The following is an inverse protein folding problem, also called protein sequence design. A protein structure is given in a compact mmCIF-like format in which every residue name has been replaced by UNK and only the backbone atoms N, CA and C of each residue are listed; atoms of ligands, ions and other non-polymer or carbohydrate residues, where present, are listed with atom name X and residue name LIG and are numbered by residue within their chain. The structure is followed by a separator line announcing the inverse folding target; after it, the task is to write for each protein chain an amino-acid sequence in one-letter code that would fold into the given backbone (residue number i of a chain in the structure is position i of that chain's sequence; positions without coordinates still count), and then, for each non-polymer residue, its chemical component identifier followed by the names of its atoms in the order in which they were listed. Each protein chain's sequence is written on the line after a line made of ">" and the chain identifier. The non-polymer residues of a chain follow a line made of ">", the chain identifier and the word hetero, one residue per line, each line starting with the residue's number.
data_IF_225968243337
#
_entry.id   IF_225968243337
#
_cell.length_a   1.000
_cell.length_b   1.000
_cell.length_c   1.000
_cell.angle_alpha   90.00
_cell.angle_beta   90.00
_cell.angle_gamma   90.00
#
_symmetry.space_group_name_H-M   'P 1'
#
loop_
_entity.id
_entity.type
_entity.pdbx_description
1 polymer ?
#
# COMPACT_ATOMS: atom_id res chain seq x y z
N UNK A 1 12.17 -16.97 33.80
CA UNK A 1 12.80 -15.71 34.37
C UNK A 1 11.43 -14.68 35.04
N UNK A 2 11.47 -15.07 35.88
CA UNK A 2 10.24 -14.54 36.62
C UNK A 2 9.74 -13.31 36.44
N UNK A 3 8.87 -12.54 35.77
CA UNK A 3 8.82 -11.27 35.65
C UNK A 3 8.91 -10.89 37.18
N UNK A 4 9.41 -9.24 37.11
CA UNK A 4 8.94 -8.46 38.16
C UNK A 4 8.06 -8.07 38.54
N UNK A 5 7.23 -7.47 40.06
CA UNK A 5 5.91 -7.08 40.66
C UNK A 5 5.40 -5.22 39.66
N UNK A 6 6.89 -5.35 38.44
CA UNK A 6 6.34 -3.96 37.67
C UNK A 6 6.43 -4.18 36.70
N UNK A 7 6.49 -5.06 35.90
CA UNK A 7 6.59 -5.80 34.25
C UNK A 7 5.25 -6.38 33.91
N UNK A 8 4.85 -5.30 33.37
CA UNK A 8 3.41 -5.74 32.22
C UNK A 8 2.18 -5.73 33.14
N UNK A 9 2.12 -4.93 33.56
CA UNK A 9 1.02 -4.37 34.35
C UNK A 9 -0.15 -3.91 33.30
N UNK A 10 -0.07 -3.55 32.64
CA UNK A 10 -1.05 -3.67 31.42
C UNK A 10 -0.94 -4.61 30.38
N UNK A 11 -0.31 -5.94 30.10
CA UNK A 11 -0.16 -6.49 29.08
C UNK A 11 -0.87 -7.99 30.04
N UNK A 12 -1.90 -8.22 29.26
CA UNK A 12 -2.54 -9.43 29.79
C UNK A 12 -1.95 -10.45 28.95
N UNK A 13 -1.50 -10.90 27.59
CA UNK A 13 -0.90 -11.56 26.90
C UNK A 13 -0.10 -11.04 26.03
N UNK A 14 0.49 -12.16 25.41
CA UNK A 14 1.77 -11.92 24.53
C UNK A 14 1.63 -13.44 23.29
N UNK A 15 0.95 -13.54 22.49
CA UNK A 15 1.22 -14.78 21.23
C UNK A 15 2.05 -14.11 20.45
N UNK A 16 3.06 -15.25 20.02
CA UNK A 16 3.85 -14.89 19.00
C UNK A 16 3.43 -14.90 17.48
N UNK A 17 4.11 -14.33 16.66
CA UNK A 17 3.47 -14.01 15.45
C UNK A 17 4.41 -14.90 14.71
N UNK A 18 3.95 -15.43 13.52
CA UNK A 18 5.12 -16.56 12.62
C UNK A 18 5.84 -15.74 11.79
N UNK A 19 7.22 -16.12 11.86
CA UNK A 19 7.96 -15.00 10.80
C UNK A 19 7.87 -15.16 9.31
N UNK A 20 7.89 -13.82 8.77
CA UNK A 20 8.03 -13.74 7.12
C UNK A 20 8.07 -14.92 6.27
N UNK A 21 9.55 -15.46 6.70
CA UNK A 21 10.16 -16.48 5.86
C UNK A 21 9.40 -17.75 5.96
N UNK A 22 8.67 -18.09 7.33
CA UNK A 22 7.82 -19.28 7.05
C UNK A 22 6.64 -19.31 6.14
N UNK A 23 6.00 -17.73 6.23
CA UNK A 23 4.65 -17.86 5.03
C UNK A 23 5.09 -17.89 3.76
N UNK A 24 6.43 -17.12 3.49
CA UNK A 24 7.57 -17.17 1.96
C UNK A 24 7.31 -18.77 1.39
N UNK A 25 8.10 -19.48 3.23
CA UNK A 25 8.36 -20.93 2.37
C UNK A 25 7.18 -21.85 2.02
N UNK A 26 5.92 -21.27 2.99
CA UNK A 26 4.15 -22.32 2.59
C UNK A 26 3.67 -21.39 1.68
N UNK A 27 4.11 -20.28 1.08
CA UNK A 27 3.33 -20.04 -0.23
C UNK A 27 4.58 -19.54 -0.98
N UNK A 28 5.26 -20.20 -1.39
CA UNK A 28 6.21 -19.18 -2.29
C UNK A 28 5.89 -18.39 -3.71
N UNK A 29 6.24 -17.82 -4.25
CA UNK A 29 6.24 -17.23 -5.71
C UNK A 29 5.95 -17.88 -6.35
N UNK A 30 5.37 -18.26 -7.51
CA UNK A 30 5.49 -17.94 -8.91
C UNK A 30 6.12 -17.69 -9.71
N UNK A 31 6.47 -18.09 -11.17
CA UNK A 31 7.31 -17.52 -12.05
C UNK A 31 5.88 -16.58 -12.66
N UNK A 32 5.08 -16.80 -12.56
CA UNK A 32 4.33 -15.56 -13.26
C UNK A 32 4.04 -14.90 -12.64
N UNK A 33 3.58 -14.73 -10.67
CA UNK A 33 3.44 -14.26 -9.88
C UNK A 33 5.05 -13.33 -9.44
N UNK A 34 6.40 -13.84 -9.96
CA UNK A 34 7.77 -13.16 -9.74
C UNK A 34 7.18 -11.88 -11.01
N UNK A 35 6.86 -12.51 -12.30
CA UNK A 35 6.75 -11.60 -12.91
C UNK A 35 6.28 -10.44 -13.17
N UNK A 36 4.69 -11.07 -12.86
CA UNK A 36 3.68 -9.63 -12.75
C UNK A 36 4.38 -8.71 -11.99
N UNK A 37 5.01 -8.50 -10.61
CA UNK A 37 5.17 -8.11 -9.70
C UNK A 37 6.85 -7.32 -10.10
N UNK A 38 7.09 -7.86 -10.95
CA UNK A 38 8.74 -7.06 -11.48
C UNK A 38 8.43 -6.12 -12.53
N UNK A 39 7.28 -6.48 -13.68
CA UNK A 39 7.15 -5.86 -14.88
C UNK A 39 6.00 -4.98 -13.96
N UNK A 40 4.91 -5.09 -13.52
CA UNK A 40 4.43 -3.68 -12.76
C UNK A 40 5.14 -2.65 -12.04
N UNK A 41 6.16 -3.33 -11.31
CA UNK A 41 7.02 -2.21 -10.74
C UNK A 41 7.67 -0.96 -11.53
N UNK A 42 8.28 -1.86 -12.86
CA UNK A 42 8.66 -1.17 -13.89
C UNK A 42 7.40 -0.35 -14.76
N UNK A 43 6.35 -0.56 -14.63
CA UNK A 43 5.35 -0.01 -15.43
C UNK A 43 4.80 0.99 -14.43
N UNK A 44 4.84 1.43 -13.32
CA UNK A 44 4.61 1.95 -12.49
C UNK A 44 5.49 3.18 -12.71
N UNK A 45 6.53 2.70 -12.42
CA UNK A 45 8.03 3.91 -12.53
C UNK A 45 8.22 4.15 -13.51
N UNK A 46 7.61 3.31 -14.81
CA UNK A 46 7.68 4.21 -16.26
C UNK A 46 6.69 5.34 -16.25
N UNK A 47 5.29 4.78 -15.71
CA UNK A 47 4.04 5.99 -15.52
C UNK A 47 4.58 7.52 -15.00
N UNK A 48 5.37 6.94 -13.68
CA UNK A 48 6.07 8.46 -13.06
C UNK A 48 7.17 8.58 -13.28
N UNK A 49 7.48 8.58 -14.36
CA UNK A 49 9.01 9.31 -14.96
C UNK A 49 7.90 9.58 -15.95
N UNK A 50 6.95 9.89 -16.54
CA UNK A 50 5.93 10.05 -18.17
C UNK A 50 6.39 9.15 -19.09
N UNK A 51 7.44 8.33 -18.87
CA UNK A 51 7.86 7.14 -20.09
C UNK A 51 6.48 6.56 -20.39
N UNK A 52 5.72 6.43 -19.95
CA UNK A 52 4.31 5.45 -20.21
C UNK A 52 2.83 6.46 -20.17
N UNK A 53 2.24 6.66 -20.80
CA UNK A 53 1.03 7.60 -20.79
C UNK A 53 0.20 6.75 -20.34
N UNK A 54 0.19 5.72 -19.64
CA UNK A 54 -1.47 4.97 -19.45
C UNK A 54 -1.69 5.46 -17.89
N UNK A 55 -3.18 5.51 -17.36
CA UNK A 55 -2.98 5.55 -16.00
C UNK A 55 -3.17 4.60 -14.89
N UNK A 56 -2.48 4.50 -13.67
CA UNK A 56 -2.79 3.52 -12.75
C UNK A 56 -4.28 3.30 -12.12
N UNK A 57 -5.02 2.40 -12.25
CA UNK A 57 -6.42 2.15 -11.48
C UNK A 57 -6.11 1.35 -10.29
N UNK A 58 -6.65 1.38 -9.43
CA UNK A 58 -6.64 0.78 -8.28
C UNK A 58 -8.14 0.21 -7.90
N UNK A 59 -8.83 -0.63 -7.99
CA UNK A 59 -9.73 -1.51 -7.43
C UNK A 59 -10.14 -1.98 -6.42
N UNK A 60 -10.27 -2.31 -5.33
CA UNK A 60 -10.88 -2.17 -4.33
C UNK A 60 -12.12 -3.56 -4.39
N UNK A 61 -12.51 -4.29 -4.03
CA UNK A 61 -13.31 -5.70 -3.98
C UNK A 61 -14.59 -5.01 -3.61
N UNK A 62 -15.73 -5.07 -3.77
CA UNK A 62 -16.89 -4.78 -3.29
C UNK A 62 -17.31 -5.24 -2.12
N UNK A 63 -17.06 -6.61 -1.69
CA UNK A 63 -16.76 -6.87 -0.17
C UNK A 63 -15.66 -7.89 0.01
N UNK A 64 -14.95 -7.02 0.68
CA UNK A 64 -13.69 -7.84 1.31
C UNK A 64 -14.46 -8.63 2.99
N UNK A 65 -14.86 -9.25 2.76
CA UNK A 65 -15.19 -9.85 4.09
C UNK A 65 -14.43 -11.24 4.05
N UNK A 66 -13.88 -12.01 4.95
CA UNK A 66 -12.87 -12.85 5.12
C UNK A 66 -14.59 -14.37 5.17
N UNK A 67 -14.19 -15.63 4.48
CA UNK A 67 -13.54 -15.39 3.15
C UNK A 67 -13.20 -15.01 1.98
N UNK A 68 -12.06 -14.44 1.61
CA UNK A 68 -12.50 -13.74 0.56
C UNK A 68 -12.88 -14.65 -0.72
N UNK A 69 -13.88 -14.01 -1.32
CA UNK A 69 -14.90 -14.52 -2.92
C UNK A 69 -13.02 -14.93 -3.85
N UNK A 70 -13.02 -15.93 -3.86
CA UNK A 70 -11.71 -16.14 -4.54
C UNK A 70 -11.73 -16.24 -5.99
N UNK A 71 -12.90 -16.35 -6.84
CA UNK A 71 -12.88 -16.91 -8.36
C UNK A 71 -13.50 -15.94 -9.38
N UNK A 72 -14.60 -15.51 -9.41
CA UNK A 72 -15.59 -15.12 -10.12
C UNK A 72 -14.82 -13.23 -10.18
N UNK A 73 -14.59 -12.73 -9.44
CA UNK A 73 -14.33 -11.16 -9.36
C UNK A 73 -12.61 -11.29 -10.18
N UNK A 74 -11.77 -12.32 -9.91
CA UNK A 74 -10.30 -11.96 -10.42
C UNK A 74 -10.46 -12.34 -11.62
N UNK A 75 -11.38 -13.02 -12.39
CA UNK A 75 -11.76 -13.52 -14.21
C UNK A 75 -12.31 -12.06 -14.53
N UNK A 76 -12.97 -11.52 -14.11
CA UNK A 76 -13.53 -9.87 -14.35
C UNK A 76 -12.81 -9.42 -14.23
N UNK A 77 -11.77 -9.11 -13.01
CA UNK A 77 -10.61 -8.69 -13.06
C UNK A 77 -9.84 -8.39 -14.29
N UNK A 78 -9.38 -9.62 -14.29
CA UNK A 78 -8.30 -10.01 -15.39
C UNK A 78 -8.78 -9.90 -17.01
N UNK A 79 -10.31 -9.93 -17.12
CA UNK A 79 -10.30 -9.52 -18.50
C UNK A 79 -10.25 -8.13 -18.54
N UNK A 80 -11.41 -6.91 -17.62
CA UNK A 80 -10.68 -6.01 -17.58
C UNK A 80 -9.24 -5.14 -17.84
N UNK A 81 -8.55 -5.60 -17.12
CA UNK A 81 -6.34 -5.64 -16.94
C UNK A 81 -6.26 -5.94 -18.95
N UNK A 82 -7.04 -6.66 -19.34
CA UNK A 82 -6.38 -7.28 -20.70
C UNK A 82 -7.42 -6.34 -21.91
N UNK A 83 -8.62 -5.87 -21.65
CA UNK A 83 -9.49 -5.41 -22.86
C UNK A 83 -8.77 -3.83 -22.45
N UNK A 84 -8.31 -2.89 -21.21
CA UNK A 84 -7.85 -1.73 -21.19
C UNK A 84 -6.12 -1.73 -20.92
N UNK A 85 -5.87 -2.80 -21.40
CA UNK A 85 -4.24 -2.51 -20.87
C UNK A 85 -3.48 -1.80 -21.76
N UNK A 86 -3.60 -1.37 -22.80
CA UNK A 86 -2.85 -0.05 -23.77
C UNK A 86 -3.11 1.32 -23.12
N UNK A 87 -4.32 1.38 -22.51
CA UNK A 87 -4.41 2.73 -21.75
C UNK A 87 -4.76 2.61 -19.83
N UNK A 88 -4.38 1.28 -19.69
CA UNK A 88 -4.57 1.77 -18.20
C UNK A 88 -3.81 0.75 -17.61
N UNK A 89 -3.05 1.13 -16.61
CA UNK A 89 -2.78 -0.11 -15.12
C UNK A 89 -3.44 -0.51 -14.46
N UNK A 90 -4.19 -1.44 -14.51
CA UNK A 90 -5.20 -1.54 -13.14
C UNK A 90 -4.79 -2.77 -12.37
N UNK A 91 -4.59 -2.73 -11.20
CA UNK A 91 -4.30 -3.03 -9.94
C UNK A 91 -5.44 -3.67 -9.14
N UNK A 92 -4.99 -4.79 -8.04
CA UNK A 92 -5.96 -5.15 -6.98
C UNK A 92 -5.60 -3.99 -5.91
N UNK A 93 -6.61 -3.60 -5.26
CA UNK A 93 -5.83 -2.23 -4.07
C UNK A 93 -6.57 -3.01 -2.86
N UNK A 94 -5.71 -3.39 -2.12
CA UNK A 94 -6.81 -3.92 -0.26
C UNK A 94 -5.73 -3.21 1.04
N UNK A 95 -6.64 -2.81 1.69
CA UNK A 95 -6.70 -1.93 2.82
C UNK A 95 -6.42 -2.86 3.68
N UNK A 96 -5.24 -2.76 4.74
CA UNK A 96 -4.95 -3.86 5.44
C UNK A 96 -5.66 -3.40 6.74
N UNK A 97 -6.56 -2.43 7.11
CA UNK A 97 -7.38 -1.92 7.95
C UNK A 97 -8.04 -2.62 7.95
N UNK A 98 -9.16 -3.25 7.12
CA UNK A 98 -10.33 -4.51 6.98
C UNK A 98 -10.19 -5.59 7.07
N UNK A 99 -8.88 -6.28 7.29
CA UNK A 99 -8.73 -7.91 7.49
C UNK A 99 -9.25 -8.51 8.65
N UNK A 100 -10.32 -7.95 8.86
CA UNK A 100 -10.87 -7.99 10.35
C UNK A 100 -11.11 -9.63 9.97
N UNK A 101 -11.52 -10.47 10.81
CA UNK A 101 -12.12 -12.13 10.45
C UNK A 101 -13.04 -12.30 11.49
N UNK A 102 -14.28 -13.12 10.80
CA UNK A 102 -15.36 -12.88 10.68
C UNK A 102 -16.33 -12.87 11.82
N UNK A 103 -16.40 -12.92 13.29
CA UNK A 103 -16.74 -12.18 13.90
C UNK A 103 -16.49 -11.39 15.43
N UNK A 104 -15.55 -10.24 14.66
CA UNK A 104 -15.38 -8.97 15.38
C UNK A 104 -15.42 -7.92 14.41
N UNK A 105 -15.34 -7.08 14.84
CA UNK A 105 -15.59 -5.39 13.55
C UNK A 105 -14.26 -4.77 14.27
N UNK A 106 -13.21 -5.30 14.01
CA UNK A 106 -11.94 -4.89 14.24
C UNK A 106 -10.41 -5.39 13.41
N UNK A 107 -10.14 -4.71 12.71
CA UNK A 107 -9.15 -4.78 11.91
C UNK A 107 -7.80 -5.08 12.87
N UNK A 108 -6.56 -5.15 12.32
CA UNK A 108 -5.29 -5.18 13.01
C UNK A 108 -4.88 -4.46 14.06
N UNK A 109 -5.64 -2.50 13.78
CA UNK A 109 -5.29 -1.69 14.45
C UNK A 109 -6.31 -1.39 15.45
N UNK A 110 -7.74 -2.25 15.96
CA UNK A 110 -8.82 -1.79 16.63
C UNK A 110 -8.56 -1.77 17.99
N UNK A 111 -9.13 -0.46 18.64
CA UNK A 111 -8.27 0.01 20.16
C UNK A 111 -9.97 -0.11 21.02
N UNK A 112 -10.75 -1.06 20.62
CA UNK A 112 -12.01 -1.26 21.67
C UNK A 112 -12.20 -2.65 22.43
N UNK A 113 -12.76 -2.56 23.48
CA UNK A 113 -12.75 -3.25 24.94
C UNK A 113 -13.01 -4.77 24.87
N UNK A 114 -13.82 -5.32 23.45
CA UNK A 114 -13.80 -6.63 23.40
C UNK A 114 -12.81 -7.38 22.06
N UNK A 115 -11.85 -7.81 23.84
CA UNK A 115 -10.46 -8.55 22.92
C UNK A 115 -10.82 -9.90 22.57
N UNK A 116 -11.58 -9.96 21.63
CA UNK A 116 -11.88 -11.74 21.65
C UNK A 116 -10.90 -11.85 19.94
N UNK A 117 -9.92 -12.43 20.45
CA UNK A 117 -9.17 -13.70 19.47
C UNK A 117 -9.21 -13.48 18.03
N UNK A 118 -8.67 -12.01 17.49
CA UNK A 118 -8.20 -11.97 16.65
C UNK A 118 -6.45 -12.66 16.39
N UNK A 119 -6.79 -14.07 15.29
CA UNK A 119 -5.79 -14.60 14.88
C UNK A 119 -4.88 -14.32 14.16
N UNK A 120 -3.82 -13.34 14.38
CA UNK A 120 -3.49 -12.36 13.21
C UNK A 120 -2.49 -13.21 12.50
N UNK A 121 -2.34 -14.27 12.79
CA UNK A 121 -1.24 -15.53 12.23
C UNK A 121 -2.03 -16.24 11.19
N UNK A 122 -3.56 -16.61 11.36
CA UNK A 122 -4.20 -17.09 9.74
C UNK A 122 -4.44 -16.08 9.04
N UNK A 123 -4.69 -14.57 9.25
CA UNK A 123 -5.10 -13.38 8.87
C UNK A 123 -4.04 -13.50 7.74
N UNK A 124 -2.83 -13.40 8.25
CA UNK A 124 -1.42 -12.83 7.34
C UNK A 124 -1.34 -13.74 6.47
N UNK A 125 -1.42 -15.43 6.85
CA UNK A 125 -1.73 -16.44 6.01
C UNK A 125 -2.73 -16.37 5.05
N UNK A 126 -4.19 -16.40 5.10
CA UNK A 126 -5.07 -15.88 3.80
C UNK A 126 -4.61 -14.41 3.49
N UNK A 127 -4.28 -13.49 3.40
CA UNK A 127 -3.97 -12.66 2.89
C UNK A 127 -2.51 -12.83 1.67
N UNK A 128 -1.84 -13.53 2.29
CA UNK A 128 -0.37 -14.04 1.33
C UNK A 128 -0.85 -15.10 0.42
N UNK A 129 -1.96 -16.21 0.76
CA UNK A 129 -2.38 -16.76 -0.36
C UNK A 129 -3.65 -16.21 -1.51
N UNK A 130 -4.16 -15.49 -0.94
CA UNK A 130 -5.11 -14.25 -1.69
C UNK A 130 -3.78 -13.22 -2.52
N UNK A 131 -3.03 -12.49 -2.60
CA UNK A 131 -1.79 -11.81 -3.15
C UNK A 131 -1.05 -12.97 -3.85
N UNK A 132 -0.87 -14.08 -3.74
CA UNK A 132 -0.48 -15.35 -4.66
C UNK A 132 -0.93 -15.15 -5.49
N UNK A 133 -2.55 -15.61 -5.08
CA UNK A 133 -3.25 -15.80 -6.53
C UNK A 133 -3.63 -14.87 -7.48
N UNK A 134 -3.94 -13.77 -6.80
CA UNK A 134 -3.96 -12.57 -8.08
C UNK A 134 -2.84 -12.07 -8.58
N UNK A 135 -1.90 -11.97 -8.46
CA UNK A 135 -0.42 -12.09 -8.65
C UNK A 135 -0.08 -13.46 -9.73
N UNK A 136 -0.33 -14.39 -9.41
CA UNK A 136 0.22 -15.49 -10.38
C UNK A 136 -1.14 -15.50 -11.21
N UNK A 137 -2.20 -14.84 -11.30
CA UNK A 137 -3.08 -14.88 -12.51
C UNK A 137 -2.67 -13.32 -13.59
N UNK A 138 -1.67 -12.86 -13.17
CA UNK A 138 -1.22 -11.39 -14.19
C UNK A 138 -1.81 -10.46 -13.03
N UNK A 139 -1.90 -10.40 -12.21
CA UNK A 139 -3.05 -9.24 -11.65
C UNK A 139 -2.22 -8.00 -10.70
N UNK A 140 -1.43 -7.36 -10.78
CA UNK A 140 -0.30 -6.47 -10.09
C UNK A 140 -1.61 -5.82 -8.66
N UNK A 141 -0.41 -5.46 -7.31
CA UNK A 141 -1.32 -5.37 -5.90
C UNK A 141 -0.54 -4.15 -5.74
N UNK A 142 -1.80 -3.34 -5.19
CA UNK A 142 -1.26 -2.06 -4.28
C UNK A 142 -1.85 -2.51 -2.98
N UNK A 143 -1.42 -2.06 -1.65
CA UNK A 143 -2.05 -2.23 -0.37
C UNK A 143 -1.21 -0.87 0.61
N UNK A 144 -2.19 -0.62 1.74
CA UNK A 144 -1.41 -0.33 2.58
C UNK A 144 -0.22 -0.63 3.42
N UNK A 145 0.81 0.34 3.71
CA UNK A 145 1.81 0.79 4.22
C UNK A 145 1.87 1.61 5.95
N UNK A 146 1.03 0.61 6.48
CA UNK A 146 1.06 1.68 7.94
C UNK A 146 1.62 1.19 8.75
N UNK A 147 2.75 0.48 8.85
CA UNK A 147 3.52 0.15 10.53
C UNK A 147 5.21 -0.90 9.92
N UNK A 148 5.70 -1.31 10.46
CA UNK A 148 7.00 -1.26 10.06
C UNK A 148 6.84 -2.87 10.13
N UNK A 149 6.34 -3.93 10.65
CA UNK A 149 5.86 -5.07 10.49
C UNK A 149 5.09 -5.92 9.36
N UNK A 150 3.95 -5.28 9.04
CA UNK A 150 3.08 -6.22 8.53
C UNK A 150 3.11 -6.06 7.06
N UNK A 151 4.29 -5.04 6.54
CA UNK A 151 4.56 -5.17 5.08
C UNK A 151 5.68 -6.26 4.74
N UNK A 152 6.54 -6.68 5.46
CA UNK A 152 7.54 -8.14 5.14
C UNK A 152 7.29 -9.18 5.14
N UNK A 153 5.69 -9.86 5.32
CA UNK A 153 4.94 -10.85 5.23
C UNK A 153 4.72 -10.82 3.53
N UNK A 154 4.76 -9.44 2.79
CA UNK A 154 3.92 -9.54 1.64
C UNK A 154 4.64 -8.49 0.33
N UNK A 155 5.86 -7.94 0.87
CA UNK A 155 6.73 -6.75 -0.09
C UNK A 155 7.02 -7.64 -0.94
N UNK A 156 7.41 -9.17 -0.92
CA UNK A 156 7.73 -9.56 -2.31
C UNK A 156 6.33 -9.57 -3.06
N UNK A 157 5.58 -9.91 -3.15
CA UNK A 157 4.32 -9.48 -3.85
C UNK A 157 3.58 -8.33 -4.15
N UNK A 158 3.89 -7.43 -3.38
CA UNK A 158 3.29 -6.18 -3.07
C UNK A 158 3.86 -5.30 -4.64
N UNK A 159 3.39 -4.40 -5.83
CA UNK A 159 3.46 -3.55 -6.60
C UNK A 159 3.52 -2.29 -6.35
N UNK A 160 2.55 -1.97 -5.67
CA UNK A 160 2.58 -0.31 -5.25
C UNK A 160 2.20 0.00 -3.33
N UNK A 161 2.85 0.87 -3.02
CA UNK A 161 2.52 0.93 -1.32
C UNK A 161 1.25 2.58 -1.24
N UNK A 162 0.20 2.51 -0.42
CA UNK A 162 -0.04 3.71 0.09
C UNK A 162 0.15 3.77 1.43
N UNK A 163 0.51 5.13 1.51
CA UNK A 163 1.02 5.67 3.23
C UNK A 163 -0.16 6.74 3.36
N UNK A 164 -0.77 6.54 5.07
CA UNK A 164 -1.91 7.16 6.06
C UNK A 164 -1.53 8.44 5.76
N UNK A 165 -1.84 9.67 5.74
CA UNK A 165 -1.73 11.07 5.77
C UNK A 165 -1.59 11.12 7.47
N UNK A 166 -2.01 10.08 8.50
CA UNK A 166 -0.81 10.60 9.49
C UNK A 166 -0.11 10.22 9.62
N UNK A 167 0.54 10.06 8.59
CA UNK A 167 1.97 8.85 8.57
C UNK A 167 3.03 9.64 8.10
N UNK A 168 2.57 11.14 7.32
CA UNK A 168 3.65 11.79 6.55
C UNK A 168 4.89 12.66 7.15
N UNK A 169 4.29 12.89 8.59
CA UNK A 169 5.44 13.59 9.24
C UNK A 169 6.26 12.46 9.95
N UNK A 170 5.62 11.28 10.13
CA UNK A 170 6.60 10.00 11.19
C UNK A 170 8.02 9.94 10.09
N UNK A 171 9.12 10.10 11.22
CA UNK A 171 10.18 9.70 10.50
C UNK A 171 10.71 8.53 10.40
N UNK A 172 9.74 7.35 11.16
CA UNK A 172 10.04 6.31 10.87
C UNK A 172 9.33 5.54 10.42
N UNK A 173 8.24 6.29 9.96
CA UNK A 173 7.40 5.78 8.70
C UNK A 173 8.00 5.89 7.38
N UNK A 174 8.69 7.18 7.08
CA UNK A 174 9.56 7.39 6.28
C UNK A 174 10.75 6.96 6.01
N UNK A 175 11.46 6.59 6.93
CA UNK A 175 12.30 5.52 7.09
C UNK A 175 12.25 4.18 6.54
N UNK A 176 10.68 3.78 6.96
CA UNK A 176 10.44 2.60 6.19
C UNK A 176 10.54 2.35 4.84
N UNK A 177 9.73 3.61 4.50
CA UNK A 177 9.16 3.81 3.08
C UNK A 177 10.81 3.98 2.06
N UNK A 178 11.65 4.25 2.02
CA UNK A 178 12.70 4.43 2.27
C UNK A 178 14.05 3.19 1.71
N UNK A 179 13.11 2.10 2.18
CA UNK A 179 13.41 1.16 1.71
C UNK A 179 13.02 0.34 1.09
N UNK A 180 11.57 0.57 0.88
CA UNK A 180 10.24 -0.30 0.14
C UNK A 180 11.10 -0.28 -1.49
N UNK A 181 10.69 -2.02 -1.86
CA UNK A 181 11.33 -2.43 -3.35
C UNK A 181 10.13 -1.94 -4.32
N UNK A 182 9.23 -0.94 -3.79
CA UNK A 182 8.39 -0.46 -4.90
C UNK A 182 7.73 1.14 -4.77
N UNK A 183 7.15 1.71 -5.71
CA UNK A 183 6.32 2.77 -5.27
C UNK A 183 5.66 3.12 -4.38
N UNK A 184 5.56 4.59 -3.77
CA UNK A 184 4.48 4.68 -2.86
C UNK A 184 4.16 5.92 -2.60
N UNK A 185 2.88 6.33 -2.34
CA UNK A 185 2.07 7.00 -2.37
C UNK A 185 1.22 7.11 -1.14
N UNK A 186 1.94 8.89 -0.81
CA UNK A 186 1.71 9.57 -0.10
C UNK A 186 0.08 10.52 0.37
N UNK A 187 -0.47 9.94 1.02
CA UNK A 187 -1.92 10.18 1.57
C UNK A 187 -1.76 12.03 1.75
N UNK A 188 -2.68 13.39 1.54
CA UNK A 188 -2.83 14.13 2.49
C UNK A 188 -3.86 14.20 3.04
N UNK A 189 -3.74 14.77 4.52
CA UNK A 189 -5.32 15.15 5.24
C UNK A 189 -6.03 16.16 4.79
N UNK A 190 -5.61 17.21 3.70
CA UNK A 190 -6.11 18.27 3.19
C UNK A 190 -5.33 18.46 1.93
N UNK A 191 -6.22 18.39 0.71
CA UNK A 191 -5.85 18.19 -0.82
C UNK A 191 -4.95 19.79 -0.77
N UNK A 192 -5.52 20.65 -0.35
CA UNK A 192 -4.85 21.98 -0.31
C UNK A 192 -3.75 22.22 0.33
N UNK A 193 -2.73 21.01 1.60
CA UNK A 193 -1.78 20.89 2.38
C UNK A 193 -1.05 19.66 1.87
N UNK A 194 -0.14 20.00 0.96
CA UNK A 194 0.86 18.85 0.30
C UNK A 194 2.34 19.03 0.93
N UNK A 195 2.36 19.93 1.90
CA UNK A 195 3.58 19.77 2.74
C UNK A 195 3.94 18.72 3.24
N UNK A 196 3.52 18.06 4.15
CA UNK A 196 3.72 17.00 4.89
C UNK A 196 3.90 15.67 4.16
N UNK A 197 3.70 15.46 2.95
CA UNK A 197 3.27 14.47 2.20
C UNK A 197 4.54 15.04 0.88
N UNK A 198 4.70 16.03 0.58
CA UNK A 198 6.55 16.57 0.09
C UNK A 198 7.95 16.26 0.90
N UNK A 199 7.42 16.64 1.70
CA UNK A 199 8.96 16.77 2.75
C UNK A 199 8.82 14.53 3.01
N UNK A 200 7.79 14.40 3.26
CA UNK A 200 8.17 12.61 3.37
C UNK A 200 8.22 12.08 2.47
N UNK A 201 7.99 12.70 0.82
CA UNK A 201 8.56 11.92 -0.26
C UNK A 201 10.12 12.46 -0.13
N UNK A 202 10.66 13.25 -0.15
CA UNK A 202 12.04 13.93 -0.48
C UNK A 202 12.89 13.43 0.38
N UNK A 203 12.19 13.12 1.90
CA UNK A 203 12.94 12.27 3.19
C UNK A 203 13.38 11.22 2.81
N UNK A 204 12.00 10.01 2.34
CA UNK A 204 12.09 8.54 1.34
C UNK A 204 12.87 9.00 0.30
N UNK A 205 13.68 9.65 -0.31
CA UNK A 205 14.06 9.34 -1.44
C UNK A 205 16.11 9.43 -1.07
N UNK A 206 15.84 9.41 0.02
CA UNK A 206 17.43 9.31 0.54
C UNK A 206 17.67 8.10 1.79
N UNK A 207 18.50 7.56 1.87
CA UNK A 207 19.14 6.35 2.79
C UNK A 207 18.79 6.96 4.03
N UNK A 208 18.34 5.72 4.81
CA UNK A 208 17.68 5.85 6.44
C UNK A 208 18.16 5.12 7.53
N UNK A 209 17.99 4.81 8.36
CA UNK A 209 17.77 3.40 9.55
C UNK A 209 16.89 3.55 10.13
N UNK A 210 15.84 2.77 10.41
CA UNK A 210 14.55 2.11 11.39
C UNK A 210 14.92 0.78 12.25
N UNK A 211 13.87 0.99 12.83
CA UNK A 211 13.45 -0.59 13.62
C UNK A 211 12.76 -1.32 12.70
N UNK A 212 12.70 -2.24 12.61
CA UNK A 212 12.07 -3.19 11.72
C UNK A 212 12.08 -4.77 12.42
N UNK A 213 11.70 -5.89 11.23
CA UNK A 213 11.74 -7.15 11.76
C UNK A 213 12.56 -7.56 10.53
N UNK A 214 13.80 -8.55 10.68
CA UNK A 214 14.27 -9.39 9.55
C UNK A 214 13.15 -10.60 9.14
N UNK A 215 13.47 -11.29 8.05
CA UNK A 215 12.16 -12.36 7.46
C UNK A 215 12.32 -13.42 8.62
N UNK A 216 13.12 -13.51 9.32
CA UNK A 216 12.83 -14.72 10.21
C UNK A 216 12.45 -14.00 11.68
N UNK A 217 11.65 -13.34 11.42
CA UNK A 217 10.74 -12.42 12.69
C UNK A 217 12.00 -11.78 13.79
N UNK A 218 13.48 -11.49 13.91
CA UNK A 218 14.26 -10.90 14.87
C UNK A 218 13.92 -9.46 14.43
N UNK A 219 13.98 -8.75 15.50
CA UNK A 219 14.25 -7.29 15.98
C UNK A 219 15.78 -7.00 14.72
N UNK A 220 15.80 -6.37 14.03
CA UNK A 220 16.74 -5.89 13.07
C UNK A 220 16.70 -4.36 12.73
N UNK A 221 17.82 -3.51 12.62
CA UNK A 221 18.12 -2.50 12.35
C UNK A 221 17.98 -2.80 10.57
N UNK A 222 17.34 -1.86 9.90
CA UNK A 222 17.31 -1.96 8.55
C UNK A 222 17.91 -0.48 7.82
N UNK A 223 19.10 -0.51 6.90
CA UNK A 223 19.67 0.38 6.16
C UNK A 223 18.93 0.67 5.17
N UNK A 224 18.65 1.37 4.63
CA UNK A 224 18.31 1.90 3.04
C UNK A 224 18.82 2.58 2.30
N UNK A 225 18.58 3.00 1.10
CA UNK A 225 19.43 3.51 0.04
C UNK A 225 18.42 4.71 -0.58
N UNK A 226 17.22 4.75 -0.13
CA UNK A 226 15.95 5.99 -1.00
C UNK A 226 15.11 5.31 -1.51
N UNK A 227 13.97 5.76 -1.90
CA UNK A 227 13.31 5.19 -2.92
C UNK A 227 12.40 6.60 -3.35
N UNK A 228 13.20 6.69 -4.76
CA UNK A 228 12.82 8.00 -5.53
C UNK A 228 11.36 7.73 -5.93
N UNK A 229 10.76 6.67 -5.58
CA UNK A 229 8.98 6.52 -6.39
C UNK A 229 8.29 6.63 -5.30
N UNK A 230 8.37 7.90 -4.37
CA UNK A 230 7.03 8.16 -3.65
C UNK A 230 6.25 9.42 -4.89
N UNK A 231 4.61 9.64 -4.82
CA UNK A 231 4.27 10.42 -5.19
C UNK A 231 3.03 10.91 -4.21
N UNK A 232 1.91 11.69 -4.85
CA UNK A 232 0.88 12.59 -3.82
C UNK A 232 0.05 11.62 -3.97
N UNK A 233 -1.32 11.31 -3.02
CA UNK A 233 -2.33 11.08 -2.87
C UNK A 233 -3.37 11.83 -2.35
N UNK A 234 -4.35 12.45 -2.94
CA UNK A 234 -5.43 13.34 -2.90
C UNK A 234 -6.87 12.55 -3.16
N UNK A 235 -7.61 13.72 -2.32
CA UNK A 235 -8.54 12.94 -1.96
C UNK A 235 -9.65 14.06 -3.29
N UNK A 236 -10.50 12.86 -3.95
CA UNK A 236 -11.71 13.63 -5.38
C UNK A 236 -12.90 14.24 -4.29
N UNK A 237 -12.85 14.21 -3.38
CA UNK A 237 -13.83 14.58 -2.62
C UNK A 237 -14.20 15.57 -2.02
N UNK A 238 -13.03 16.72 -2.15
CA UNK A 238 -12.80 17.98 -1.51
C UNK A 238 -12.85 19.07 -2.50
N UNK A 239 -12.45 18.52 -3.97
CA UNK A 239 -12.73 19.45 -4.74
C UNK A 239 -13.09 18.89 -5.94
N UNK A 240 -14.49 19.64 -6.66
CA UNK A 240 -14.90 18.59 -7.94
C UNK A 240 -14.55 19.02 -9.18
N UNK A 241 -12.91 19.88 -9.47
CA UNK A 241 -12.49 19.99 -10.70
C UNK A 241 -10.88 19.64 -9.80
N UNK A 242 -9.84 19.02 -10.81
CA UNK A 242 -8.32 18.77 -10.34
C UNK A 242 -8.01 20.45 -10.66
N UNK A 243 -8.22 21.52 -11.14
CA UNK A 243 -7.67 22.61 -11.09
C UNK A 243 -7.83 23.47 -9.68
N UNK A 244 -8.61 22.78 -8.99
CA UNK A 244 -9.09 23.21 -7.49
C UNK A 244 -8.18 22.65 -6.49
N UNK A 245 -7.14 21.96 -6.54
CA UNK A 245 -5.90 21.76 -5.80
C UNK A 245 -5.18 22.64 -5.92
N UNK A 246 -5.45 23.61 -5.01
CA UNK A 246 -4.17 24.96 -5.30
C UNK A 246 -2.58 24.75 -5.18
N UNK A 247 -2.37 23.27 -4.64
CA UNK A 247 -1.03 22.91 -4.18
C UNK A 247 -0.21 22.86 -5.44
N UNK A 248 -0.90 22.18 -6.26
CA UNK A 248 -0.39 21.54 -7.72
C UNK A 248 0.65 22.06 -8.20
N UNK A 249 0.54 23.42 -9.06
CA UNK A 249 1.47 23.83 -9.01
C UNK A 249 2.62 24.25 -8.33
N UNK A 250 2.32 24.18 -7.11
CA UNK A 250 3.66 24.58 -6.61
C UNK A 250 4.98 23.00 -6.37
N UNK A 251 3.82 21.56 -7.26
CA UNK A 251 4.52 20.70 -7.02
C UNK A 251 5.14 20.51 -8.53
N UNK A 252 4.16 21.11 -9.02
CA UNK A 252 5.22 21.17 -10.75
C UNK A 252 6.22 22.18 -10.39
N UNK A 253 6.55 23.20 -10.31
CA UNK A 253 7.76 24.03 -9.96
C UNK A 253 8.92 22.88 -9.25
N UNK A 254 8.64 21.99 -8.39
CA UNK A 254 9.51 21.58 -7.23
C UNK A 254 9.79 20.20 -7.93
N UNK A 255 9.31 19.58 -9.32
CA UNK A 255 9.47 18.12 -9.20
C UNK A 255 8.78 17.92 -11.06
N UNK A 256 8.88 19.19 -11.49
CA UNK A 256 8.97 18.83 -13.11
C UNK A 256 6.94 18.44 -13.26
N UNK A 257 6.81 17.44 -13.07
CA UNK A 257 5.66 16.63 -13.37
C UNK A 257 5.06 15.93 -12.52
N UNK A 258 3.98 16.98 -11.88
CA UNK A 258 2.88 16.38 -10.60
C UNK A 258 2.29 14.78 -11.20
N UNK A 259 2.99 13.57 -10.85
CA UNK A 259 2.34 12.71 -10.80
C UNK A 259 1.21 12.29 -9.44
N UNK A 260 -0.44 12.18 -9.56
CA UNK A 260 -0.97 12.14 -8.59
C UNK A 260 -2.19 10.98 -8.21
N UNK A 261 -1.97 10.37 -7.77
CA UNK A 261 -3.38 9.13 -6.76
C UNK A 261 -4.48 10.56 -6.57
N UNK A 262 -5.47 10.30 -7.31
CA UNK A 262 -6.61 10.64 -7.13
C UNK A 262 -7.77 9.51 -6.55
N UNK A 263 -8.15 9.78 -5.42
CA UNK A 263 -9.21 8.87 -4.56
C UNK A 263 -10.58 9.31 -4.98
N UNK A 264 -11.19 8.57 -6.24
CA UNK A 264 -12.61 9.04 -6.45
C UNK A 264 -13.51 8.61 -5.41
N UNK A 265 -13.02 8.02 -4.36
CA UNK A 265 -14.43 6.92 -3.67
C UNK A 265 -15.41 7.49 -3.53
N UNK A 266 -16.29 8.71 -3.58
CA UNK A 266 -17.74 9.23 -3.53
C UNK A 266 -18.63 8.51 -4.12
N UNK A 267 -18.20 7.96 -5.14
CA UNK A 267 -19.49 7.02 -5.57
C UNK A 267 -18.75 5.43 -5.78
N UNK A 268 -18.27 4.97 -5.43
CA UNK A 268 -17.30 3.45 -5.16
C UNK A 268 -16.01 3.14 -5.56
N UNK A 269 -15.21 2.69 -4.15
CA UNK A 269 -14.53 1.87 -4.43
C UNK A 269 -13.12 1.84 -5.47
N UNK A 270 -13.03 2.94 -6.14
CA UNK A 270 -12.00 3.05 -6.94
C UNK A 270 -11.44 4.13 -7.31
N UNK A 271 -9.83 4.05 -6.88
CA UNK A 271 -9.29 5.24 -7.02
C UNK A 271 -8.14 4.91 -8.15
N UNK A 272 -7.69 6.57 -9.02
CA UNK A 272 -7.14 6.79 -9.99
C UNK A 272 -5.81 7.74 -10.03
N UNK A 273 -4.91 6.67 -10.71
CA UNK A 273 -3.58 7.70 -10.91
C UNK A 273 -3.67 8.50 -12.00
N UNK A 274 -3.77 10.08 -11.83
CA UNK A 274 -3.38 10.77 -13.25
C UNK A 274 -2.75 11.26 -13.33
N UNK A 275 -1.89 12.01 -14.64
CA UNK A 275 -0.75 12.86 -14.94
C UNK A 275 -1.35 14.22 -15.16
N UNK A 276 -1.55 15.17 -13.52
CA UNK A 276 -1.94 16.34 -13.86
C UNK A 276 -1.94 17.13 -14.97
N UNK A 277 -0.83 16.88 -16.22
CA UNK A 277 -0.27 17.50 -17.10
C UNK A 277 -1.68 17.03 -18.46
N UNK A 278 -1.99 15.73 -18.31
CA UNK A 278 -3.14 15.40 -19.34
C UNK A 278 -4.81 16.02 -18.62
N UNK A 279 -4.73 16.33 -17.96
CA UNK A 279 -6.15 17.36 -17.46
C UNK A 279 -6.33 18.29 -17.95
N UNK A 280 -4.98 19.17 -18.41
CA UNK A 280 -5.22 20.57 -19.00
C UNK A 280 -5.84 20.41 -20.78
N UNK A 281 -5.54 19.72 -20.77
CA UNK A 281 -6.21 19.29 -22.11
C UNK A 281 -7.49 18.57 -22.73
N UNK A 282 -8.51 18.23 -21.62
CA UNK A 282 -9.89 17.55 -21.64
C UNK A 282 -10.45 18.73 -21.64
N UNK A 283 -10.99 19.79 -22.02
CA UNK A 283 -12.39 20.44 -22.03
C UNK A 283 -13.19 20.33 -23.04
#
# INVERSE_FOLDING_TARGET
>A
MERSSIDSLRVYKQDPIAPPSLLAFEIPLTETATLTVRDSRKQIQAILDGLDDRFIVLLTPTSVSFPFPLSQDYAELKSLCSAFSKDLLIMLYMELEDLAVPHSDRGIHSTTDDITTCNINKSLHALRQHFHKASSLGIPIACDVNDNITHNYFDDLLSLGISNSKLASSQSHTALVSGLPFPVAFSVNKSDDLVPALEAIDSASSGHQYLGISQEGLIAISRTRGNSYGFVKLNASEHEHPESYGALPGMEKKRGRPMVLLDCATHGKTRLVINYHATTGFS
#
